data_IF_399385784136
#
_entry.id   IF_399385784136
#
_cell.length_a   1.000
_cell.length_b   1.000
_cell.length_c   1.000
_cell.angle_alpha   90.00
_cell.angle_beta   90.00
_cell.angle_gamma   90.00
#
_symmetry.space_group_name_H-M   'P 1'
#
loop_
_entity.id
_entity.type
_entity.pdbx_description
1 polymer ?
#
# COMPACT_ATOMS: atom_id res chain seq x y z
N UNK A 1 -39.63 -15.69 45.90
CA UNK A 1 -38.63 -17.03 46.26
C UNK A 1 -39.33 -17.67 44.75
N UNK A 2 -39.18 -18.43 43.59
CA UNK A 2 -37.58 -18.41 42.97
C UNK A 2 -37.49 -17.75 41.41
N UNK A 3 -36.40 -16.93 40.91
CA UNK A 3 -35.14 -17.72 40.18
C UNK A 3 -35.48 -19.11 39.30
N UNK A 4 -35.34 -18.76 37.86
CA UNK A 4 -33.50 -18.38 37.02
C UNK A 4 -33.85 -18.63 36.15
N UNK A 5 -33.18 -18.00 34.98
CA UNK A 5 -32.26 -18.26 33.62
C UNK A 5 -32.77 -19.64 32.57
N UNK A 6 -33.17 -19.64 31.32
CA UNK A 6 -32.84 -20.50 30.35
C UNK A 6 -33.03 -20.00 29.03
N UNK A 7 -31.83 -19.10 28.40
CA UNK A 7 -31.01 -19.52 27.92
C UNK A 7 -31.46 -20.05 26.59
N UNK A 8 -31.78 -19.70 24.87
CA UNK A 8 -30.80 -20.12 23.86
C UNK A 8 -32.47 -20.47 22.85
N UNK A 9 -32.56 -20.46 21.65
CA UNK A 9 -33.60 -20.34 20.50
C UNK A 9 -34.44 -19.02 19.98
N UNK A 10 -34.21 -18.52 18.98
CA UNK A 10 -33.94 -18.36 17.84
C UNK A 10 -33.45 -17.29 17.05
N UNK A 11 -32.22 -17.14 16.72
CA UNK A 11 -31.96 -16.41 15.84
C UNK A 11 -32.01 -16.69 14.33
N UNK A 12 -32.89 -16.16 13.61
CA UNK A 12 -32.49 -16.50 12.17
C UNK A 12 -34.49 -15.22 11.80
N UNK A 13 -33.54 -13.88 11.09
CA UNK A 13 -34.93 -13.27 10.56
C UNK A 13 -33.43 -12.80 9.69
N UNK A 14 -33.47 -13.43 7.97
CA UNK A 14 -33.08 -12.43 7.28
C UNK A 14 -32.80 -11.05 7.32
N UNK A 15 -31.58 -10.73 6.72
CA UNK A 15 -30.59 -9.41 6.13
C UNK A 15 -30.91 -10.13 4.66
N UNK A 16 -31.92 -10.14 4.16
CA UNK A 16 -32.00 -10.54 1.96
C UNK A 16 -32.56 -8.93 1.72
N UNK A 17 -31.66 -7.75 2.16
CA UNK A 17 -31.78 -6.52 0.92
C UNK A 17 -30.41 -5.82 0.91
N UNK A 18 -29.48 -6.28 1.29
CA UNK A 18 -28.12 -5.37 1.26
C UNK A 18 -27.33 -5.46 -0.35
N UNK A 19 -27.50 -6.20 -1.75
CA UNK A 19 -26.71 -6.54 -2.39
C UNK A 19 -26.70 -4.94 -3.52
N UNK A 20 -27.18 -4.42 -3.50
CA UNK A 20 -26.93 -3.04 -4.34
C UNK A 20 -26.84 -1.90 -3.68
N UNK A 21 -25.42 -1.54 -3.54
CA UNK A 21 -24.26 -0.59 -3.51
C UNK A 21 -22.95 -1.16 -3.66
N UNK A 22 -22.39 -1.70 -4.37
CA UNK A 22 -20.96 -2.09 -4.48
C UNK A 22 -20.58 -0.98 -5.38
N UNK A 23 -19.68 0.36 -5.01
CA UNK A 23 -19.12 0.85 -5.59
C UNK A 23 -18.38 0.30 -6.83
N UNK A 24 -19.03 0.05 -8.09
CA UNK A 24 -17.99 0.17 -9.11
C UNK A 24 -16.60 0.88 -8.67
N UNK A 25 -15.41 0.16 -8.06
CA UNK A 25 -14.06 1.11 -8.09
C UNK A 25 -13.90 1.42 -9.78
N UNK A 26 -13.79 2.50 -9.97
CA UNK A 26 -13.61 3.13 -11.41
C UNK A 26 -12.03 2.81 -11.65
N UNK A 27 -11.48 2.15 -12.47
CA UNK A 27 -10.32 1.37 -11.85
C UNK A 27 -9.20 2.43 -12.15
N UNK A 28 -8.48 2.59 -11.09
CA UNK A 28 -7.38 3.61 -10.90
C UNK A 28 -6.61 3.26 -12.09
N UNK A 29 -7.16 4.44 -12.92
CA UNK A 29 -5.98 4.74 -13.61
C UNK A 29 -4.10 4.70 -13.04
N UNK A 30 -3.71 3.26 -13.22
CA UNK A 30 -2.12 3.14 -12.79
C UNK A 30 -1.44 4.45 -13.31
N UNK A 31 -1.55 5.63 -12.54
CA UNK A 31 -0.49 6.59 -12.79
C UNK A 31 0.87 6.34 -12.49
N UNK A 32 1.91 6.17 -13.49
CA UNK A 32 3.48 6.27 -13.27
C UNK A 32 3.95 6.88 -12.15
N UNK A 33 4.30 5.78 -10.64
CA UNK A 33 5.06 6.29 -10.36
C UNK A 33 5.42 5.43 -8.89
N UNK A 34 6.38 5.07 -7.58
CA UNK A 34 5.95 4.58 -6.85
C UNK A 34 5.40 5.34 -5.35
N UNK A 35 4.68 4.24 -5.09
CA UNK A 35 3.74 4.68 -3.85
C UNK A 35 4.06 4.23 -2.67
N UNK A 36 3.72 4.23 -1.69
CA UNK A 36 3.58 3.94 -0.35
C UNK A 36 2.49 5.05 0.47
N UNK A 37 2.04 3.99 1.26
CA UNK A 37 0.83 4.61 2.22
C UNK A 37 1.64 5.66 2.90
N UNK A 38 0.66 7.21 3.37
CA UNK A 38 0.88 8.18 3.21
C UNK A 38 1.30 7.84 5.17
N UNK A 39 2.23 8.20 5.67
CA UNK A 39 2.58 7.81 6.98
C UNK A 39 2.86 6.19 7.20
N UNK A 40 3.56 5.69 5.96
CA UNK A 40 4.11 4.23 6.64
C UNK A 40 5.18 4.24 7.50
N UNK A 41 5.44 3.50 8.72
CA UNK A 41 6.13 3.27 9.16
C UNK A 41 7.12 2.01 8.37
N UNK A 42 8.16 2.33 7.80
CA UNK A 42 9.28 1.16 7.32
C UNK A 42 9.94 0.75 8.08
N UNK A 43 10.16 -0.49 8.53
CA UNK A 43 10.93 -1.18 9.67
C UNK A 43 11.58 -2.49 9.17
N UNK A 44 12.47 -2.82 8.99
CA UNK A 44 13.36 -4.02 8.92
C UNK A 44 12.93 -4.32 7.13
N UNK A 45 12.00 -5.27 6.77
CA UNK A 45 11.71 -4.97 5.37
C UNK A 45 10.49 -4.63 4.73
N UNK A 46 10.42 -3.67 3.75
CA UNK A 46 9.56 -2.96 3.18
C UNK A 46 9.24 -3.28 1.69
N UNK A 47 8.25 -3.50 1.40
CA UNK A 47 7.74 -3.78 0.15
C UNK A 47 7.12 -2.73 -0.57
N UNK A 48 7.87 -1.90 -1.48
CA UNK A 48 7.48 -0.76 -2.27
C UNK A 48 7.10 -1.36 -3.49
N UNK A 49 5.76 -0.81 -3.61
CA UNK A 49 5.28 -0.95 -5.25
C UNK A 49 4.63 0.02 -6.03
N UNK A 50 4.83 -0.32 -7.14
CA UNK A 50 4.18 0.89 -8.17
C UNK A 50 4.46 0.84 -9.68
N UNK A 51 3.79 1.38 -10.60
CA UNK A 51 3.74 0.91 -11.90
C UNK A 51 4.51 2.19 -12.71
N UNK A 52 4.79 1.41 -13.49
CA UNK A 52 5.93 2.46 -14.59
C UNK A 52 5.07 1.73 -16.25
N UNK A 53 5.09 2.70 -17.08
CA UNK A 53 4.65 2.64 -18.56
C UNK A 53 4.69 3.64 -19.27
N UNK A 54 4.61 3.30 -20.59
CA UNK A 54 4.76 4.39 -21.47
C UNK A 54 5.67 4.23 -23.09
N UNK A 55 5.04 4.87 -24.02
CA UNK A 55 5.62 4.66 -24.99
C UNK A 55 7.13 4.95 -25.93
N UNK A 56 7.58 5.70 -24.60
CA UNK A 56 9.34 5.72 -24.87
C UNK A 56 9.74 5.45 -23.25
N UNK A 57 9.36 4.64 -22.80
CA UNK A 57 9.82 4.23 -21.46
C UNK A 57 11.37 3.59 -21.81
N UNK A 58 12.11 4.03 -20.84
CA UNK A 58 13.34 3.74 -20.48
C UNK A 58 13.97 2.92 -19.56
N UNK A 59 13.42 3.27 -18.42
CA UNK A 59 13.43 2.97 -16.72
C UNK A 59 13.23 3.01 -16.20
N UNK A 60 12.65 2.91 -14.65
CA UNK A 60 12.32 3.84 -13.40
C UNK A 60 13.46 3.75 -12.71
N UNK A 61 13.58 4.43 -11.54
CA UNK A 61 14.63 4.43 -10.59
C UNK A 61 13.78 4.84 -9.20
N UNK A 62 14.00 4.13 -8.06
CA UNK A 62 13.88 4.45 -6.95
C UNK A 62 14.61 5.29 -5.99
N UNK A 63 14.28 6.09 -5.65
CA UNK A 63 15.10 7.10 -4.24
C UNK A 63 14.50 7.34 -3.49
N UNK A 64 15.47 7.66 -2.03
CA UNK A 64 15.10 7.55 -0.55
C UNK A 64 15.52 9.17 -0.59
N UNK A 65 14.69 9.92 0.16
CA UNK A 65 14.99 11.58 -0.15
C UNK A 65 14.93 11.31 1.59
N UNK A 66 15.86 11.86 2.61
CA UNK A 66 15.78 12.03 4.21
C UNK A 66 15.39 13.10 4.08
N UNK A 67 14.46 13.68 5.31
CA UNK A 67 13.80 14.78 5.23
C UNK A 67 12.75 15.53 4.50
N UNK A 68 12.82 14.62 3.00
CA UNK A 68 12.38 15.56 1.21
C UNK A 68 13.62 16.19 0.93
N UNK A 69 15.05 15.95 1.27
CA UNK A 69 16.14 16.73 0.65
C UNK A 69 16.73 16.24 -0.67
N UNK A 70 16.53 16.51 -1.10
CA UNK A 70 16.93 16.46 -2.77
C UNK A 70 18.36 15.80 -2.89
N UNK A 71 18.87 16.75 -2.28
CA UNK A 71 20.53 17.22 -1.83
C UNK A 71 21.32 16.09 -1.29
N UNK A 72 20.45 14.99 -0.07
CA UNK A 72 20.91 13.91 0.35
C UNK A 72 20.44 12.66 -0.17
N UNK A 73 19.76 12.31 -1.79
CA UNK A 73 19.01 11.82 -1.95
C UNK A 73 19.97 10.30 -1.86
N UNK A 74 19.44 8.96 -2.29
CA UNK A 74 19.78 7.98 -1.87
C UNK A 74 19.48 6.89 -3.11
N UNK A 75 20.23 5.94 -3.59
CA UNK A 75 19.75 5.55 -5.29
C UNK A 75 19.21 4.65 -4.34
N UNK A 76 18.22 3.32 -4.47
CA UNK A 76 17.65 2.25 -4.03
C UNK A 76 17.87 0.93 -5.17
N UNK A 77 16.98 1.40 -5.88
CA UNK A 77 16.94 0.38 -7.20
C UNK A 77 16.48 1.12 -8.36
N UNK A 78 16.56 0.53 -9.46
CA UNK A 78 16.18 0.70 -10.75
C UNK A 78 15.88 -0.31 -11.27
N UNK A 79 14.83 -0.32 -12.65
CA UNK A 79 14.59 -1.22 -13.53
C UNK A 79 14.10 -0.89 -14.97
N UNK A 80 14.14 -1.54 -15.77
CA UNK A 80 13.78 -1.09 -17.29
C UNK A 80 12.86 -1.95 -17.54
N UNK A 81 12.25 -2.79 -16.87
CA UNK A 81 10.79 -3.14 -17.45
C UNK A 81 9.75 -2.41 -17.33
N UNK A 82 8.38 -2.89 -17.91
CA UNK A 82 7.57 -1.75 -17.30
C UNK A 82 6.29 -2.94 -17.16
N UNK A 83 5.41 -2.07 -16.61
CA UNK A 83 4.31 -2.10 -15.71
C UNK A 83 4.22 -2.53 -14.42
N UNK A 84 3.71 -3.07 -13.06
CA UNK A 84 3.63 -3.60 -12.06
C UNK A 84 5.41 -3.73 -11.73
N UNK A 85 5.90 -2.85 -10.47
CA UNK A 85 7.33 -2.77 -9.80
C UNK A 85 6.67 -3.07 -8.08
N UNK A 86 7.44 -4.23 -7.83
CA UNK A 86 7.63 -4.52 -6.74
C UNK A 86 9.38 -4.29 -6.18
N UNK A 87 9.47 -3.77 -5.00
CA UNK A 87 10.74 -3.67 -4.79
C UNK A 87 10.93 -4.11 -3.36
N UNK A 88 11.63 -5.02 -2.65
CA UNK A 88 11.82 -5.12 -1.28
C UNK A 88 13.09 -4.19 -0.68
N UNK A 89 12.63 -3.51 -0.17
CA UNK A 89 13.71 -2.49 0.49
C UNK A 89 14.10 -2.75 2.20
N UNK A 90 15.39 -3.36 2.15
CA UNK A 90 16.15 -3.37 3.43
C UNK A 90 15.94 -2.00 4.11
N UNK A 91 14.87 -1.51 5.33
CA UNK A 91 15.14 -0.39 5.55
C UNK A 91 16.74 -0.34 6.87
N UNK A 92 17.07 -1.48 7.36
CA UNK A 92 18.31 -1.24 8.12
C UNK A 92 19.13 -0.76 7.76
N UNK A 93 19.21 -0.47 6.42
CA UNK A 93 20.41 0.14 5.66
C UNK A 93 20.38 1.52 5.79
N UNK A 94 19.53 2.18 6.21
CA UNK A 94 19.27 3.56 6.10
C UNK A 94 18.89 4.38 7.82
N UNK A 95 19.59 5.57 7.95
CA UNK A 95 19.37 6.05 9.47
C UNK A 95 17.58 5.91 9.75
N UNK A 96 17.80 5.97 11.04
CA UNK A 96 16.46 6.19 11.33
C UNK A 96 15.44 7.96 10.78
N UNK A 97 14.19 7.73 10.85
CA UNK A 97 14.21 9.17 9.93
C UNK A 97 12.82 9.07 9.19
N UNK A 98 12.46 10.54 8.80
CA UNK A 98 11.41 10.84 7.73
C UNK A 98 11.92 10.69 6.50
N UNK A 99 11.34 10.32 5.70
CA UNK A 99 11.92 9.68 4.54
C UNK A 99 10.59 10.29 3.25
N UNK A 100 11.18 10.66 1.88
CA UNK A 100 9.78 10.69 0.90
C UNK A 100 10.58 10.17 -0.26
N UNK A 101 10.37 9.62 -0.93
CA UNK A 101 9.77 8.84 -2.23
C UNK A 101 9.78 9.30 -3.26
#
# INVERSE_FOLDING_TARGET
MFRTKLFRMVLVVTILAALLAVPMAAGAQMENGLTVAEGAVLSGTADITGYAAGDNFKRWDLHLFPGGDDSAKTWVASGTDQGDISVSLDTTQYADGDYTL
#
